data_IF_784666626960
#
_entry.id   IF_784666626960
#
_cell.length_a   1.000
_cell.length_b   1.000
_cell.length_c   1.000
_cell.angle_alpha   90.00
_cell.angle_beta   90.00
_cell.angle_gamma   90.00
#
_symmetry.space_group_name_H-M   'P 1'
#
loop_
_entity.id
_entity.type
_entity.pdbx_description
1 polymer ?
#
# COMPACT_ATOMS: atom_id res chain seq x y z
N UNK A 1 -20.81 10.45 -3.98
CA UNK A 1 -20.01 10.24 -3.20
C UNK A 1 -19.50 8.81 -2.77
N UNK A 2 -20.54 7.76 -2.97
CA UNK A 2 -19.91 6.40 -2.28
C UNK A 2 -19.03 6.06 -3.70
N UNK A 3 -19.21 5.98 -4.85
CA UNK A 3 -18.47 5.98 -5.97
C UNK A 3 -16.97 6.62 -6.03
N UNK A 4 -16.84 7.37 -5.14
CA UNK A 4 -15.54 7.74 -4.81
C UNK A 4 -14.68 7.21 -3.56
N UNK A 5 -15.45 6.67 -2.76
CA UNK A 5 -14.58 5.99 -1.81
C UNK A 5 -14.34 4.68 -2.62
N UNK A 6 -15.48 3.70 -3.18
CA UNK A 6 -15.34 2.66 -3.22
C UNK A 6 -13.90 2.67 -4.17
N UNK A 7 -13.54 3.65 -5.83
CA UNK A 7 -12.65 3.85 -5.69
C UNK A 7 -10.99 4.50 -5.30
N UNK A 8 -11.12 4.54 -3.67
CA UNK A 8 -10.23 5.60 -3.19
C UNK A 8 -9.28 3.96 -2.71
N UNK A 9 -10.80 2.94 -2.20
CA UNK A 9 -10.58 1.69 -1.56
C UNK A 9 -9.91 0.84 -2.37
N UNK A 10 -9.94 0.81 -3.18
CA UNK A 10 -9.69 -0.12 -4.46
C UNK A 10 -8.07 0.18 -5.06
N UNK A 11 -8.35 1.65 -4.97
CA UNK A 11 -6.23 2.36 -4.83
C UNK A 11 -5.43 2.01 -3.74
N UNK A 12 -5.86 1.79 -2.58
CA UNK A 12 -5.60 1.11 -1.62
C UNK A 12 -5.15 0.05 -1.32
N UNK A 13 -5.91 -0.82 -1.83
CA UNK A 13 -6.00 -2.50 -1.55
C UNK A 13 -4.79 -2.49 -2.70
N UNK A 14 -5.07 -2.07 -4.02
CA UNK A 14 -3.73 -2.11 -4.94
C UNK A 14 -2.61 -1.67 -4.26
N UNK A 15 -2.28 -0.87 -3.55
CA UNK A 15 -1.08 -0.15 -3.48
C UNK A 15 -0.53 -0.73 -2.36
N UNK A 16 -1.65 -1.72 -1.32
CA UNK A 16 -1.06 -2.21 0.22
C UNK A 16 -0.38 -3.41 -0.45
N UNK A 17 -1.40 -4.22 -1.80
CA UNK A 17 -0.74 -5.63 -1.74
C UNK A 17 0.58 -5.41 -2.53
N UNK A 18 0.88 -4.31 -3.31
CA UNK A 18 1.78 -3.97 -4.57
C UNK A 18 2.85 -3.97 -3.20
N UNK A 19 2.53 -3.18 -2.30
CA UNK A 19 4.26 -2.76 -1.06
C UNK A 19 4.19 -4.18 -0.24
N UNK A 20 3.45 -4.91 -0.34
CA UNK A 20 3.28 -6.50 0.46
C UNK A 20 3.96 -7.27 -0.12
N UNK A 21 3.61 -7.25 -1.53
CA UNK A 21 4.72 -8.53 -2.77
C UNK A 21 5.19 -8.09 -2.63
N UNK A 22 5.82 -6.79 -3.30
CA UNK A 22 6.91 -6.07 -4.34
C UNK A 22 7.29 -4.96 -3.73
N UNK A 23 8.10 -5.66 -1.87
CA UNK A 23 8.37 -4.45 -1.47
C UNK A 23 9.76 -3.79 -1.58
N UNK A 24 10.53 -4.34 -2.50
CA UNK A 24 11.73 -4.12 -3.08
C UNK A 24 11.41 -2.86 -4.12
N UNK A 25 10.36 -3.23 -4.82
CA UNK A 25 10.12 -2.09 -6.42
C UNK A 25 9.58 -0.74 -5.78
N UNK A 26 8.51 -0.95 -4.20
CA UNK A 26 7.83 -0.24 -3.58
C UNK A 26 8.92 0.80 -2.89
N UNK A 27 10.39 0.48 -2.57
CA UNK A 27 10.89 1.04 -1.82
C UNK A 27 11.82 1.77 -2.97
N UNK A 28 12.38 1.10 -3.83
CA UNK A 28 13.37 1.44 -5.08
C UNK A 28 12.22 2.89 -5.72
N UNK A 29 11.35 3.12 -5.76
CA UNK A 29 10.22 3.82 -6.78
C UNK A 29 10.39 4.93 -5.76
N UNK A 30 10.26 5.25 -4.07
CA UNK A 30 9.73 5.80 -3.25
C UNK A 30 11.36 6.38 -2.89
N UNK A 31 12.35 5.55 -2.73
CA UNK A 31 13.72 5.96 -1.74
C UNK A 31 14.97 5.37 -2.85
N UNK A 32 14.45 4.83 -4.03
CA UNK A 32 16.05 4.60 -4.48
C UNK A 32 16.07 5.84 -5.72
N UNK A 33 15.73 6.55 -5.70
CA UNK A 33 16.26 8.00 -6.29
C UNK A 33 17.15 8.91 -5.25
N UNK A 34 17.36 8.48 -4.18
CA UNK A 34 18.03 9.15 -3.52
C UNK A 34 19.43 8.28 -3.00
N UNK A 35 19.23 7.30 -3.20
CA UNK A 35 20.45 6.46 -3.07
C UNK A 35 20.75 5.51 -4.24
N UNK A 36 21.08 6.01 -5.23
CA UNK A 36 22.18 5.72 -6.37
C UNK A 36 22.66 4.37 -6.48
N UNK A 37 22.64 3.33 -5.61
CA UNK A 37 23.44 2.35 -5.22
C UNK A 37 23.57 1.18 -3.87
N UNK A 38 22.39 2.01 -3.35
CA UNK A 38 22.08 1.14 -1.95
C UNK A 38 21.30 0.02 -1.81
N UNK A 39 21.27 -1.04 -1.65
CA UNK A 39 20.38 -2.30 -1.23
C UNK A 39 19.52 -2.01 0.01
N UNK A 40 17.97 -2.17 0.00
CA UNK A 40 17.51 -1.92 1.01
C UNK A 40 17.76 -3.23 2.07
N UNK A 41 17.71 -2.24 3.45
CA UNK A 41 17.94 -3.67 4.30
C UNK A 41 16.63 -4.47 5.00
N UNK A 42 17.12 -5.77 5.22
CA UNK A 42 15.85 -6.34 5.50
C UNK A 42 14.45 -5.84 6.27
N UNK A 43 15.22 -4.79 6.98
CA UNK A 43 14.47 -4.53 8.26
C UNK A 43 13.00 -3.03 7.32
N UNK A 44 13.79 -2.81 6.54
CA UNK A 44 13.55 -1.52 5.66
C UNK A 44 12.51 -2.32 4.51
N UNK A 45 12.58 -3.25 4.05
CA UNK A 45 11.54 -4.26 3.56
C UNK A 45 10.36 -5.03 4.44
N UNK A 46 10.88 -5.12 5.22
CA UNK A 46 9.87 -5.58 6.59
C UNK A 46 8.69 -4.24 6.90
N UNK A 47 9.45 -3.19 7.00
CA UNK A 47 8.79 -1.86 7.33
C UNK A 47 7.23 -1.64 6.14
N UNK A 48 7.75 -2.22 4.91
CA UNK A 48 7.05 -1.85 3.43
C UNK A 48 6.10 -2.95 3.54
N UNK A 49 6.58 -4.23 4.16
CA UNK A 49 5.07 -5.33 4.18
C UNK A 49 4.28 -4.81 5.09
N UNK A 50 4.70 -4.32 6.44
CA UNK A 50 3.94 -3.47 7.31
C UNK A 50 3.16 -2.44 7.21
N UNK A 51 3.50 -1.50 6.33
CA UNK A 51 2.91 -0.27 5.76
C UNK A 51 1.98 -0.95 4.54
N UNK A 52 2.61 -2.06 3.80
CA UNK A 52 1.40 -2.72 2.89
C UNK A 52 0.33 -3.04 3.52
N UNK A 53 0.28 -4.02 4.61
CA UNK A 53 -0.78 -4.52 5.35
C UNK A 53 -1.57 -3.50 5.90
N UNK A 54 -1.09 -2.54 6.60
CA UNK A 54 -2.14 -1.22 7.07
C UNK A 54 -2.46 -0.77 5.92
N UNK A 55 -2.19 -0.28 4.99
CA UNK A 55 -2.58 0.59 4.05
C UNK A 55 -4.29 -0.75 3.56
N UNK A 56 -3.66 -2.19 2.73
CA UNK A 56 -5.02 -2.88 2.77
C UNK A 56 -5.52 -3.03 3.62
N UNK A 57 -5.26 -2.88 4.57
CA UNK A 57 -6.56 -3.55 6.05
C UNK A 57 -7.65 -1.91 6.00
N UNK A 58 -6.54 -1.06 5.55
CA UNK A 58 -7.85 0.34 5.79
C UNK A 58 -8.63 0.24 4.42
N UNK A 59 -7.77 -0.54 3.04
CA UNK A 59 -9.08 -0.22 2.13
C UNK A 59 -9.41 -0.89 2.18
N UNK A 60 -9.79 -2.05 3.09
CA UNK A 60 -11.03 -3.77 3.77
C UNK A 60 -11.89 -2.41 4.12
N UNK A 61 -11.61 -1.68 5.40
CA UNK A 61 -12.15 -1.32 6.26
C UNK A 61 -13.70 -0.06 5.27
N UNK A 62 -12.53 0.71 4.26
CA UNK A 62 -13.54 1.79 3.93
C UNK A 62 -14.16 0.96 2.45
N UNK A 63 -14.10 -0.19 2.69
CA UNK A 63 -15.08 -0.64 1.10
C UNK A 63 -15.99 -1.31 1.88
N UNK A 64 -15.86 -1.42 2.82
CA UNK A 64 -17.27 -2.35 3.86
C UNK A 64 -17.99 -1.10 4.38
N UNK A 65 -17.22 -0.04 4.99
CA UNK A 65 -18.49 0.89 5.43
C UNK A 65 -19.01 1.69 3.55
N UNK A 66 -18.22 1.68 2.54
CA UNK A 66 -18.99 2.21 1.27
C UNK A 66 -20.18 0.94 1.25
N UNK A 67 -20.19 -0.19 1.66
CA UNK A 67 -21.10 -1.30 1.42
C UNK A 67 -21.75 -1.12 2.16
N UNK A 68 -21.82 -0.51 3.49
CA UNK A 68 -23.44 -0.28 4.07
C UNK A 68 -24.19 0.60 4.10
N UNK A 69 -23.45 1.62 3.20
CA UNK A 69 -24.22 3.24 2.92
C UNK A 69 -24.06 2.96 1.69
N UNK A 70 -24.61 2.03 0.92
CA UNK A 70 -24.67 2.22 -0.69
C UNK A 70 -26.14 1.00 -0.45
#
# INVERSE_FOLDING_TARGET
>A
MIELLVLLALILLGFGFAMMLFPKIAWRSAEGWKFANAEPSQAVLSMYRVFGFLCASGGCVLLWYASVQG
#
